data_IF_713493067443
#
_entry.id   IF_713493067443
#
_cell.length_a   1.000
_cell.length_b   1.000
_cell.length_c   1.000
_cell.angle_alpha   90.00
_cell.angle_beta   90.00
_cell.angle_gamma   90.00
#
_symmetry.space_group_name_H-M   'P 1'
#
loop_
_entity.id
_entity.type
_entity.pdbx_description
1 polymer ?
#
# COMPACT_ATOMS: atom_id res chain seq x y z
N UNK A 1 13.05 7.07 -32.97
CA UNK A 1 13.58 7.42 -31.71
C UNK A 1 12.66 8.83 -31.47
N UNK A 2 11.93 8.52 -30.31
CA UNK A 2 10.59 9.44 -29.55
C UNK A 2 10.78 10.01 -28.26
N UNK A 3 11.70 11.08 -28.11
CA UNK A 3 12.50 11.39 -26.80
C UNK A 3 11.29 12.27 -26.44
N UNK A 4 9.95 12.31 -26.22
CA UNK A 4 9.24 13.33 -25.65
C UNK A 4 8.60 13.00 -24.26
N UNK A 5 8.52 11.89 -23.87
CA UNK A 5 7.77 11.42 -23.00
C UNK A 5 8.28 11.24 -21.47
N UNK A 6 9.69 12.02 -21.12
CA UNK A 6 9.94 12.03 -19.68
C UNK A 6 9.79 13.86 -19.02
N UNK A 7 9.00 14.64 -19.98
CA UNK A 7 8.99 15.88 -18.95
C UNK A 7 7.75 16.12 -18.84
N UNK A 8 6.72 15.33 -19.55
CA UNK A 8 4.97 15.66 -19.20
C UNK A 8 4.96 15.04 -18.25
N UNK A 9 5.16 14.61 -17.60
CA UNK A 9 5.10 13.49 -16.56
C UNK A 9 5.51 14.09 -15.37
N UNK A 10 6.50 14.90 -15.26
CA UNK A 10 7.23 15.58 -13.90
C UNK A 10 6.51 17.01 -13.48
N UNK A 11 5.23 17.38 -14.03
CA UNK A 11 5.01 18.39 -13.60
C UNK A 11 3.31 18.05 -13.25
N UNK A 12 2.72 16.82 -13.37
CA UNK A 12 1.72 16.28 -12.60
C UNK A 12 1.43 15.48 -11.04
N UNK A 13 2.86 15.50 -10.91
CA UNK A 13 2.34 15.16 -9.48
C UNK A 13 3.66 15.62 -8.42
N UNK A 14 3.17 15.76 -7.43
CA UNK A 14 3.35 16.43 -6.32
C UNK A 14 5.34 15.62 -6.06
N UNK A 15 6.42 16.48 -5.38
CA UNK A 15 7.60 16.32 -5.29
C UNK A 15 7.50 14.80 -4.51
N UNK A 16 6.60 14.77 -3.20
CA UNK A 16 6.12 13.54 -2.60
C UNK A 16 6.16 12.42 -2.94
N UNK A 17 5.53 12.55 -4.53
CA UNK A 17 5.34 11.27 -5.36
C UNK A 17 6.59 10.76 -6.43
N UNK A 18 6.68 12.25 -6.66
CA UNK A 18 8.20 12.06 -7.60
C UNK A 18 9.13 11.50 -7.26
N UNK A 19 9.29 11.66 -5.50
CA UNK A 19 10.39 11.06 -4.87
C UNK A 19 9.95 9.44 -4.45
N UNK A 20 9.33 9.06 -4.16
CA UNK A 20 8.12 7.99 -4.18
C UNK A 20 8.77 6.88 -5.49
N UNK A 21 8.26 7.58 -6.63
CA UNK A 21 8.29 6.76 -8.00
C UNK A 21 9.70 7.07 -8.71
N UNK A 22 10.36 7.52 -8.06
CA UNK A 22 12.10 7.64 -8.36
C UNK A 22 12.38 6.43 -7.78
N UNK A 23 12.10 6.24 -6.61
CA UNK A 23 12.87 5.50 -5.71
C UNK A 23 12.57 3.83 -6.04
N UNK A 24 10.74 3.87 -6.50
CA UNK A 24 10.68 2.49 -6.77
C UNK A 24 11.25 2.11 -8.49
N UNK A 25 11.44 3.07 -9.30
CA UNK A 25 12.07 2.80 -10.88
C UNK A 25 13.40 2.05 -10.41
N UNK A 26 14.02 3.22 -9.44
CA UNK A 26 15.29 2.88 -9.81
C UNK A 26 16.09 1.30 -8.89
N UNK A 27 14.95 1.18 -7.79
CA UNK A 27 15.22 -0.50 -7.22
C UNK A 27 14.46 -1.25 -6.76
N UNK A 28 13.34 -1.15 -7.59
CA UNK A 28 12.05 -2.14 -7.66
C UNK A 28 11.10 -1.81 -6.40
N UNK A 29 10.36 -2.94 -6.46
CA UNK A 29 9.36 -2.57 -5.36
C UNK A 29 9.65 -3.32 -3.76
N UNK A 30 8.91 -3.40 -3.37
CA UNK A 30 9.07 -3.18 -1.68
C UNK A 30 10.03 -5.00 -1.54
N UNK A 31 9.38 -5.90 -2.52
CA UNK A 31 9.36 -7.44 -2.69
C UNK A 31 11.09 -7.58 -3.75
N UNK A 32 11.79 -6.76 -4.40
CA UNK A 32 12.64 -6.49 -5.20
C UNK A 32 13.96 -6.68 -4.07
N UNK A 33 14.92 -7.89 -4.65
CA UNK A 33 16.45 -7.96 -3.89
C UNK A 33 16.89 -6.55 -4.15
N UNK A 34 16.77 -5.47 -4.63
CA UNK A 34 17.11 -3.50 -4.54
C UNK A 34 16.78 -2.74 -3.26
N UNK A 35 15.55 -3.46 -3.00
CA UNK A 35 14.72 -2.54 -2.33
C UNK A 35 15.03 -2.40 -0.73
N UNK A 36 15.57 -3.23 -0.32
CA UNK A 36 16.36 -3.90 1.14
C UNK A 36 17.07 -2.88 1.36
N UNK A 37 18.20 -3.31 0.63
CA UNK A 37 19.37 -2.53 0.45
C UNK A 37 19.54 -1.07 0.35
N UNK A 38 18.83 -0.47 -0.55
CA UNK A 38 18.75 0.71 -0.77
C UNK A 38 17.91 1.74 -0.11
N UNK A 39 16.51 1.40 0.80
CA UNK A 39 15.78 1.58 1.69
C UNK A 39 16.74 2.22 3.26
N UNK A 40 18.04 1.35 3.40
CA UNK A 40 18.33 1.29 4.26
C UNK A 40 19.74 2.29 4.63
N UNK A 41 20.03 2.87 3.38
CA UNK A 41 20.67 3.77 3.44
C UNK A 41 20.49 5.42 3.62
N UNK A 42 18.76 5.69 3.67
CA UNK A 42 17.90 6.78 3.45
C UNK A 42 17.77 6.68 4.90
N UNK A 43 17.55 8.38 5.21
CA UNK A 43 17.09 8.46 6.25
C UNK A 43 16.09 8.14 6.79
N UNK A 44 15.69 8.01 8.47
CA UNK A 44 14.64 7.41 8.85
C UNK A 44 13.64 8.31 8.33
N UNK A 45 12.96 9.39 8.21
CA UNK A 45 11.60 10.04 7.92
C UNK A 45 11.66 9.84 6.03
N UNK A 46 12.68 9.62 5.30
CA UNK A 46 12.78 8.73 4.24
C UNK A 46 12.61 7.83 3.91
N UNK A 47 12.90 6.41 5.03
CA UNK A 47 12.46 5.49 5.15
C UNK A 47 10.78 5.13 5.22
N UNK A 48 10.11 6.58 5.92
CA UNK A 48 8.82 6.27 6.54
C UNK A 48 8.14 6.59 5.29
N UNK A 49 8.72 7.62 4.37
CA UNK A 49 8.29 8.16 3.31
C UNK A 49 7.67 7.94 2.28
N UNK A 50 8.71 6.67 1.96
CA UNK A 50 8.62 5.66 0.93
C UNK A 50 7.84 4.26 1.68
N UNK A 51 7.93 3.83 2.37
CA UNK A 51 7.55 2.36 3.15
C UNK A 51 5.91 3.01 3.69
N UNK A 52 5.85 4.01 3.69
CA UNK A 52 4.18 4.47 4.58
C UNK A 52 3.51 5.53 3.54
N UNK A 53 2.05 5.36 3.64
CA UNK A 53 0.94 6.93 3.46
C UNK A 53 0.36 6.47 4.68
N UNK A 54 0.50 7.71 5.49
CA UNK A 54 0.18 8.39 6.61
C UNK A 54 -1.80 8.08 6.13
N UNK A 55 -2.05 9.15 4.59
CA UNK A 55 -3.56 9.26 4.24
C UNK A 55 -4.26 8.02 4.03
N UNK A 56 -3.51 6.86 3.61
CA UNK A 56 -4.61 5.75 3.52
C UNK A 56 -4.38 5.11 4.66
N UNK A 57 -3.21 5.28 5.77
CA UNK A 57 -3.66 4.70 6.69
C UNK A 57 -5.20 5.29 7.74
N UNK A 58 -5.03 6.48 7.95
CA UNK A 58 -6.12 6.95 8.52
C UNK A 58 -7.63 6.93 7.26
N UNK A 59 -7.31 6.86 6.34
CA UNK A 59 -8.38 7.46 5.25
C UNK A 59 -8.48 5.91 4.35
N UNK A 60 -8.10 4.78 4.51
CA UNK A 60 -8.36 3.42 4.08
C UNK A 60 -8.75 3.43 2.68
N UNK A 61 -10.00 2.59 2.79
CA UNK A 61 -10.61 2.44 1.14
C UNK A 61 -10.93 4.01 0.54
N UNK A 62 -11.33 4.88 1.17
CA UNK A 62 -11.65 5.91 0.94
C UNK A 62 -10.77 6.58 -0.19
N UNK A 63 -9.64 6.89 0.41
CA UNK A 63 -8.29 7.32 -0.13
C UNK A 63 -8.13 6.31 -1.25
N UNK A 64 -7.88 5.24 -1.77
CA UNK A 64 -7.39 4.15 -2.80
C UNK A 64 -8.50 4.63 -3.71
N UNK A 65 -9.87 4.84 -3.11
CA UNK A 65 -10.98 5.26 -4.92
C UNK A 65 -10.50 6.43 -5.26
N UNK A 66 -10.19 7.64 -4.43
CA UNK A 66 -9.64 8.92 -5.03
C UNK A 66 -8.49 8.54 -5.41
N UNK A 67 -7.35 8.12 -5.77
CA UNK A 67 -6.43 7.58 -6.13
C UNK A 67 -6.27 6.67 -7.44
N UNK A 68 -8.00 6.22 -7.81
CA UNK A 68 -7.95 5.44 -8.80
C UNK A 68 -7.76 3.88 -8.75
N UNK A 69 -7.19 3.40 -7.28
CA UNK A 69 -6.49 2.25 -7.17
C UNK A 69 -8.12 1.25 -6.91
N UNK A 70 -9.08 1.13 -7.40
CA UNK A 70 -10.18 0.60 -7.72
C UNK A 70 -9.93 -1.20 -7.63
N UNK A 71 -9.34 -1.59 -8.12
CA UNK A 71 -9.15 -3.08 -8.13
C UNK A 71 -8.61 -3.63 -7.11
N UNK A 72 -7.26 -3.17 -6.67
CA UNK A 72 -6.42 -3.37 -5.51
C UNK A 72 -7.56 -3.42 -4.42
N UNK A 73 -8.35 -2.23 -4.37
CA UNK A 73 -9.00 -1.67 -3.08
C UNK A 73 -10.39 -2.77 -2.87
N UNK A 74 -11.02 -2.80 -4.23
CA UNK A 74 -12.33 -4.00 -4.24
C UNK A 74 -11.70 -5.73 -3.49
N UNK A 75 -10.68 -5.87 -3.89
CA UNK A 75 -10.12 -7.02 -3.80
C UNK A 75 -9.68 -7.30 -1.70
N UNK A 76 -9.09 -6.07 -1.89
CA UNK A 76 -8.88 -5.82 -0.27
C UNK A 76 -9.97 -5.87 0.85
N UNK A 77 -10.57 -4.93 0.59
CA UNK A 77 -12.05 -4.92 0.95
C UNK A 77 -12.91 -6.23 1.22
N UNK A 78 -12.91 -7.03 -0.01
CA UNK A 78 -13.29 -8.49 0.03
C UNK A 78 -12.43 -9.33 1.13
N UNK A 79 -10.67 -9.20 1.08
CA UNK A 79 -10.03 -10.00 2.03
C UNK A 79 -10.55 -9.53 3.69
N UNK A 80 -10.43 -8.36 3.67
CA UNK A 80 -11.35 -7.90 4.92
C UNK A 80 -12.17 -8.29 5.53
N UNK A 81 -13.24 -8.02 4.64
CA UNK A 81 -14.67 -8.74 5.42
C UNK A 81 -14.19 -10.16 5.58
N UNK A 82 -14.02 -11.59 4.53
CA UNK A 82 -13.53 -12.63 4.88
C UNK A 82 -13.09 -12.62 6.27
N UNK A 83 -11.96 -11.87 5.89
CA UNK A 83 -10.86 -12.44 7.44
C UNK A 83 -11.60 -11.92 8.81
N UNK A 84 -12.35 -10.67 8.97
CA UNK A 84 -12.67 -10.22 9.56
C UNK A 84 -14.32 -11.28 10.72
N UNK A 85 -14.78 -12.03 9.29
CA UNK A 85 -16.21 -12.69 9.64
C UNK A 85 -15.61 -13.87 9.92
N UNK A 86 -14.30 -14.60 9.78
CA UNK A 86 -13.72 -15.74 10.02
C UNK A 86 -13.05 -15.81 11.62
N UNK A 87 -12.90 -14.43 11.78
CA UNK A 87 -11.79 -14.10 13.18
C UNK A 87 -12.95 -14.03 14.28
N UNK A 88 -14.33 -13.49 13.69
CA UNK A 88 -15.56 -12.84 14.42
C UNK A 88 -15.95 -14.82 15.34
N UNK A 89 -16.49 -15.57 14.27
CA UNK A 89 -16.44 -17.20 14.33
C UNK A 89 -16.14 -17.50 15.12
N UNK A 90 -14.16 -17.72 14.92
CA UNK A 90 -13.56 -17.92 15.76
C UNK A 90 -13.69 -18.14 16.91
N UNK A 91 -13.54 -16.82 17.69
CA UNK A 91 -13.36 -16.13 18.37
C UNK A 91 -14.88 -16.45 19.54
N UNK A 92 -16.15 -16.38 18.67
CA UNK A 92 -17.03 -16.46 19.42
C UNK A 92 -17.08 -18.16 19.96
N UNK A 93 -16.83 -18.96 18.94
CA UNK A 93 -16.69 -20.86 19.00
C UNK A 93 -15.92 -21.17 20.05
N UNK A 94 -14.91 -20.00 20.46
CA UNK A 94 -13.92 -20.80 21.15
C UNK A 94 -14.18 -19.43 22.92
N UNK A 95 -15.17 -18.94 22.88
CA UNK A 95 -15.33 -18.04 23.93
C UNK A 95 -14.21 -17.20 24.10
N UNK A 96 -13.58 -16.50 22.95
CA UNK A 96 -11.89 -15.77 23.75
C UNK A 96 -12.33 -14.46 24.70
N UNK A 97 -11.98 -14.06 25.53
CA UNK A 97 -12.32 -13.39 26.36
C UNK A 97 -12.19 -11.78 25.79
N UNK A 98 -10.85 -11.61 24.74
CA UNK A 98 -10.51 -10.32 24.38
C UNK A 98 -11.00 -10.38 23.10
N UNK A 99 -12.30 -10.66 22.53
CA UNK A 99 -12.86 -10.81 21.10
C UNK A 99 -12.29 -9.33 20.62
N UNK A 100 -12.97 -8.57 21.76
CA UNK A 100 -13.45 -7.08 20.87
C UNK A 100 -12.22 -6.13 20.74
N UNK A 101 -10.73 -6.65 21.70
CA UNK A 101 -9.76 -6.26 21.64
C UNK A 101 -9.29 -6.21 19.95
N UNK A 102 -9.04 -7.96 19.99
CA UNK A 102 -8.62 -8.56 19.09
C UNK A 102 -9.20 -7.63 17.40
N UNK A 103 -10.65 -8.04 17.77
CA UNK A 103 -11.22 -7.42 16.37
C UNK A 103 -10.67 -5.67 16.01
N UNK A 104 -10.53 -4.98 16.84
CA UNK A 104 -10.36 -3.78 17.03
C UNK A 104 -8.81 -3.57 16.83
N UNK A 105 -7.81 -4.54 17.16
CA UNK A 105 -6.40 -4.75 16.81
C UNK A 105 -6.71 -4.80 14.97
N UNK A 106 -7.45 -6.23 14.51
CA UNK A 106 -7.53 -6.76 13.33
C UNK A 106 -7.93 -5.06 12.40
N UNK A 107 -9.01 -4.46 12.53
CA UNK A 107 -9.05 -3.27 11.92
C UNK A 107 -7.79 -2.18 11.88
N UNK A 108 -6.59 -2.50 13.01
CA UNK A 108 -5.47 -1.44 13.09
C UNK A 108 -4.47 -1.70 12.26
N UNK A 109 -4.49 -3.13 11.93
CA UNK A 109 -3.87 -3.80 10.84
C UNK A 109 -4.09 -3.76 9.44
N UNK A 110 -5.30 -3.79 9.29
CA UNK A 110 -5.63 -3.31 7.67
C UNK A 110 -5.78 -2.53 7.31
N UNK A 111 -5.64 -1.05 8.57
CA UNK A 111 -5.42 0.40 8.41
C UNK A 111 -3.90 0.60 7.99
N UNK A 112 -2.57 -0.47 8.86
CA UNK A 112 -1.26 -0.20 7.92
C UNK A 112 -1.25 -0.86 7.19
N UNK A 113 -1.53 -1.98 6.50
CA UNK A 113 -1.53 -2.57 5.26
C UNK A 113 -2.34 -1.40 3.96
N UNK A 114 -3.25 -0.25 4.41
CA UNK A 114 -3.75 0.03 3.64
C UNK A 114 -2.55 1.28 3.59
N UNK A 115 -1.72 1.86 4.43
CA UNK A 115 -0.81 2.57 4.50
C UNK A 115 0.49 1.73 3.77
N UNK A 116 0.99 0.83 4.36
CA UNK A 116 1.96 0.00 3.65
C UNK A 116 1.99 0.18 1.98
N UNK A 117 0.77 -0.63 1.19
CA UNK A 117 0.64 -1.04 0.11
C UNK A 117 0.65 0.48 -0.85
N UNK A 118 -0.15 1.55 -0.46
CA UNK A 118 -0.43 2.65 -1.19
C UNK A 118 0.77 3.17 -2.32
N UNK A 119 1.80 3.19 -1.51
CA UNK A 119 3.00 4.12 -2.44
C UNK A 119 3.42 3.09 -3.33
N UNK A 120 3.43 1.57 -3.02
CA UNK A 120 4.03 1.08 -4.39
C UNK A 120 2.65 0.96 -5.33
N UNK A 121 1.32 0.32 -4.97
CA UNK A 121 0.32 -0.06 -5.96
C UNK A 121 -0.15 1.54 -6.78
N UNK A 122 0.08 2.40 -6.40
CA UNK A 122 0.17 3.86 -7.25
C UNK A 122 1.24 4.37 -8.15
N UNK A 123 2.01 3.84 -7.83
CA UNK A 123 3.52 3.74 -8.68
C UNK A 123 3.40 2.78 -9.92
N UNK A 124 2.86 1.59 -9.36
CA UNK A 124 2.19 0.53 -10.68
C UNK A 124 1.10 1.19 -11.44
N UNK A 125 0.44 1.41 -10.60
CA UNK A 125 -0.78 2.20 -11.72
C UNK A 125 -0.35 3.57 -12.59
N UNK A 126 0.33 4.65 -12.03
CA UNK A 126 0.46 5.99 -12.69
C UNK A 126 1.63 5.58 -13.79
N UNK A 127 2.66 4.85 -12.82
CA UNK A 127 4.27 5.09 -14.04
C UNK A 127 4.80 3.74 -14.65
N UNK A 128 3.23 2.28 -14.38
CA UNK A 128 3.52 1.00 -15.14
C UNK A 128 2.51 0.84 -15.82
N UNK A 129 1.33 1.74 -15.34
CA UNK A 129 -0.10 1.39 -16.60
C UNK A 129 -0.68 -0.08 -16.04
N UNK A 130 -0.08 -0.61 -14.98
CA UNK A 130 -0.65 -1.82 -14.07
C UNK A 130 -1.70 -1.77 -12.96
N UNK A 131 -2.64 -2.16 -13.33
CA UNK A 131 -4.36 -2.49 -12.72
C UNK A 131 -4.29 -3.40 -12.66
N UNK A 132 -3.88 -4.14 -11.16
CA UNK A 132 -4.03 -5.81 -10.89
C UNK A 132 -5.00 -5.47 -9.87
N UNK A 133 -5.76 -7.08 -9.66
CA UNK A 133 -6.24 -7.51 -8.77
C UNK A 133 -6.03 -7.61 -7.43
N UNK A 134 -4.30 -7.42 -7.62
CA UNK A 134 -3.57 -8.32 -6.09
C UNK A 134 -3.64 -7.23 -5.62
N UNK A 135 -3.93 -7.05 -4.12
CA UNK A 135 -4.10 -5.88 -3.03
C UNK A 135 -2.23 -5.90 -2.67
N UNK A 136 -2.08 -7.25 -2.49
CA UNK A 136 -0.82 -7.50 -1.95
C UNK A 136 0.42 -7.40 -2.83
N UNK A 137 0.31 -6.59 -3.44
CA UNK A 137 1.45 -6.53 -4.82
C UNK A 137 2.56 -5.50 -4.34
N UNK A 138 3.52 -6.57 -3.76
CA UNK A 138 4.73 -5.46 -3.31
C UNK A 138 4.23 -5.91 -1.60
N UNK A 139 3.75 -6.44 -0.92
CA UNK A 139 4.05 -7.09 0.57
C UNK A 139 4.98 -7.75 0.70
N UNK A 140 5.87 -7.59 1.53
CA UNK A 140 7.14 -8.51 2.33
C UNK A 140 6.91 -8.67 3.50
N UNK A 141 6.93 -10.23 3.76
CA UNK A 141 7.39 -10.37 4.75
C UNK A 141 8.44 -10.93 5.28
#
# INVERSE_FOLDING_TARGET
>A
MNTSEPEKASNQYSDKWKERFAFFEAHGGPNAPGFKPALKQLPFLKKVKINFNFFAFFFGPIYLFIMGLWKKNLSFIAIMVVVSIASDIVMEKYGFRYAREASSALGFVFNALYGQLTNYAYYLNEVKGKQSWNPLEGLRW
#
